data_IF_476000903651
#
_entry.id   IF_476000903651
#
_cell.length_a   1.000
_cell.length_b   1.000
_cell.length_c   1.000
_cell.angle_alpha   90.00
_cell.angle_beta   90.00
_cell.angle_gamma   90.00
#
_symmetry.space_group_name_H-M   'P 1'
#
loop_
_entity.id
_entity.type
_entity.pdbx_description
1 polymer ?
#
# COMPACT_ATOMS: atom_id res chain seq x y z
N UNK A 1 37.11 -23.07 10.10
CA UNK A 1 35.97 -23.21 8.77
C UNK A 1 35.10 -22.83 9.23
N UNK A 2 34.65 -23.55 10.60
CA UNK A 2 33.37 -23.13 11.90
C UNK A 2 33.11 -21.71 11.73
N UNK A 3 33.77 -20.74 12.48
CA UNK A 3 33.63 -19.70 12.80
C UNK A 3 33.09 -18.86 11.74
N UNK A 4 33.35 -18.70 10.77
CA UNK A 4 33.34 -17.84 9.43
C UNK A 4 31.71 -18.94 8.87
N UNK A 5 31.17 -19.77 9.41
CA UNK A 5 30.27 -20.28 8.39
C UNK A 5 28.65 -19.50 9.58
N UNK A 6 29.17 -19.75 10.94
CA UNK A 6 28.55 -18.68 12.29
C UNK A 6 28.25 -17.63 11.62
N UNK A 7 29.24 -16.56 11.30
CA UNK A 7 29.02 -15.34 10.92
C UNK A 7 28.37 -14.94 9.66
N UNK A 8 28.64 -15.67 8.72
CA UNK A 8 27.56 -15.72 7.52
C UNK A 8 25.74 -15.89 8.05
N UNK A 9 26.05 -17.15 8.53
CA UNK A 9 24.42 -17.01 9.17
C UNK A 9 24.00 -16.09 9.95
N UNK A 10 24.70 -14.92 10.78
CA UNK A 10 23.65 -14.40 11.35
C UNK A 10 23.71 -13.24 11.24
N UNK A 11 24.40 -12.78 9.81
CA UNK A 11 24.34 -11.66 9.06
C UNK A 11 23.27 -11.68 8.31
N UNK A 12 23.28 -13.37 7.46
CA UNK A 12 21.49 -13.69 7.47
C UNK A 12 20.56 -13.46 7.97
N UNK A 13 20.69 -13.78 9.17
CA UNK A 13 19.45 -13.55 9.79
C UNK A 13 19.16 -12.34 10.18
N UNK A 14 19.73 -11.17 10.69
CA UNK A 14 20.19 -10.05 10.60
C UNK A 14 19.32 -9.51 9.45
N UNK A 15 20.06 -9.31 8.04
CA UNK A 15 19.13 -9.05 6.81
C UNK A 15 18.02 -9.72 6.95
N UNK A 16 17.44 -10.75 7.57
CA UNK A 16 16.05 -11.40 7.46
C UNK A 16 14.88 -10.38 7.75
N UNK A 17 15.73 -10.35 9.50
CA UNK A 17 14.86 -9.30 10.76
C UNK A 17 14.39 -8.43 9.83
N UNK A 18 15.65 -7.15 9.19
CA UNK A 18 15.55 -6.48 8.63
C UNK A 18 14.36 -5.91 7.76
N UNK A 19 14.22 -6.71 6.81
CA UNK A 19 13.07 -6.86 5.55
C UNK A 19 11.86 -7.27 6.21
N UNK A 20 11.92 -7.95 7.17
CA UNK A 20 10.41 -8.19 7.63
C UNK A 20 10.26 -6.88 8.47
N UNK A 21 10.81 -6.21 9.09
CA UNK A 21 10.56 -4.69 9.72
C UNK A 21 10.60 -3.97 8.68
N UNK A 22 10.98 -3.88 7.29
CA UNK A 22 9.83 -2.90 6.50
C UNK A 22 9.04 -3.48 5.85
N UNK A 23 8.79 -4.70 5.61
CA UNK A 23 7.44 -4.92 5.64
C UNK A 23 6.30 -4.58 6.37
N UNK A 24 6.19 -4.71 7.61
CA UNK A 24 5.51 -4.63 8.57
C UNK A 24 5.23 -3.28 8.48
N UNK A 25 6.17 -2.09 8.20
CA UNK A 25 6.25 -0.68 8.18
C UNK A 25 5.25 -0.24 7.59
N UNK A 26 5.83 -0.84 5.64
CA UNK A 26 4.93 -0.70 4.77
C UNK A 26 3.25 -1.17 5.14
N UNK A 27 2.76 -2.54 5.35
CA UNK A 27 1.75 -2.52 5.47
C UNK A 27 0.92 -2.03 6.58
N UNK A 28 1.72 -1.34 7.98
CA UNK A 28 1.27 -0.56 8.57
C UNK A 28 0.53 0.76 8.02
N UNK A 29 1.54 1.36 7.58
CA UNK A 29 1.31 2.60 6.41
C UNK A 29 0.33 2.25 5.42
N UNK A 30 -0.26 1.32 5.35
CA UNK A 30 -0.97 1.05 4.06
C UNK A 30 -2.65 0.76 4.47
N UNK A 31 -2.39 0.18 5.93
CA UNK A 31 -3.58 0.55 7.31
C UNK A 31 -4.23 1.43 7.20
N UNK A 32 -3.10 2.62 7.66
CA UNK A 32 -3.71 3.77 8.17
C UNK A 32 -4.44 4.71 6.77
N UNK A 33 -3.98 4.18 5.56
CA UNK A 33 -4.03 4.82 4.43
C UNK A 33 -5.55 4.35 3.80
N UNK A 34 -5.48 3.58 4.53
CA UNK A 34 -6.91 2.51 4.19
C UNK A 34 -7.91 2.96 5.00
N UNK A 35 -7.64 3.06 6.67
CA UNK A 35 -8.90 4.13 6.93
C UNK A 35 -9.32 5.28 6.96
N UNK A 36 -8.19 6.12 6.31
CA UNK A 36 -8.52 7.49 6.06
C UNK A 36 -9.38 7.50 4.70
N UNK A 37 -9.03 6.78 3.54
CA UNK A 37 -9.63 6.31 2.27
C UNK A 37 -11.05 6.50 2.79
N UNK A 38 -10.92 5.02 3.70
CA UNK A 38 -12.79 4.79 4.06
C UNK A 38 -13.40 6.44 4.77
N UNK A 39 -12.35 6.77 5.22
CA UNK A 39 -13.77 7.74 6.45
C UNK A 39 -13.32 9.28 4.89
N UNK A 40 -12.81 9.15 4.29
CA UNK A 40 -12.51 10.56 3.57
C UNK A 40 -12.32 9.89 2.18
N UNK A 41 -13.18 9.38 1.61
CA UNK A 41 -12.92 8.94 -0.18
C UNK A 41 -12.56 10.67 -0.97
N UNK A 42 -11.02 10.60 -1.70
CA UNK A 42 -10.69 11.21 -2.30
C UNK A 42 -10.50 10.67 -3.52
N UNK A 43 -11.53 11.41 -4.24
CA UNK A 43 -11.87 11.49 -5.90
C UNK A 43 -10.51 11.57 -6.77
N UNK A 44 -10.27 10.69 -7.72
CA UNK A 44 -9.21 10.72 -8.81
C UNK A 44 -9.72 10.85 -10.36
N UNK A 45 -8.94 11.01 -11.21
CA UNK A 45 -9.33 11.23 -12.46
C UNK A 45 -10.33 12.03 -13.03
N UNK A 46 -11.08 11.72 -14.14
CA UNK A 46 -12.05 12.46 -14.64
C UNK A 46 -11.82 13.04 -16.11
N UNK A 47 -13.11 14.46 -16.82
CA UNK A 47 -12.66 15.22 -17.25
C UNK A 47 -11.28 15.92 -17.02
N UNK A 48 -10.24 16.23 -18.15
CA UNK A 48 -9.13 16.88 -17.88
C UNK A 48 -9.11 17.87 -17.03
N UNK A 49 -10.35 18.83 -16.34
CA UNK A 49 -10.36 19.50 -16.01
C UNK A 49 -10.47 19.21 -14.21
N UNK A 50 -10.40 18.19 -13.94
CA UNK A 50 -10.54 17.53 -12.65
C UNK A 50 -9.59 16.52 -12.28
N UNK A 51 -8.75 16.23 -13.03
CA UNK A 51 -7.32 15.32 -12.91
C UNK A 51 -6.79 15.38 -11.72
N UNK A 52 -7.41 14.88 -10.80
CA UNK A 52 -6.55 15.01 -9.46
C UNK A 52 -5.77 13.35 -9.55
N UNK A 53 -4.62 13.60 -9.36
CA UNK A 53 -3.78 12.39 -9.10
C UNK A 53 -3.67 11.82 -7.54
N UNK A 54 -3.91 10.99 -6.75
CA UNK A 54 -4.21 10.40 -6.33
C UNK A 54 -2.11 10.18 -5.68
N UNK A 55 -2.70 10.82 -4.28
CA UNK A 55 -1.31 10.53 -2.91
C UNK A 55 -0.41 8.85 -3.27
N UNK A 56 1.02 9.62 -2.76
CA UNK A 56 1.51 8.33 -2.32
C UNK A 56 1.06 6.92 -1.78
N UNK A 57 0.74 6.14 -2.27
CA UNK A 57 0.71 4.41 -1.92
C UNK A 57 -0.31 4.47 -1.88
N UNK A 58 -1.21 4.89 -2.93
CA UNK A 58 -2.68 5.02 -3.13
C UNK A 58 -2.78 5.12 -5.15
N UNK A 59 -3.69 4.22 -5.43
CA UNK A 59 -4.23 4.21 -6.97
C UNK A 59 -5.41 4.71 -7.07
N UNK A 60 -5.74 5.07 -8.50
CA UNK A 60 -6.99 5.78 -8.51
C UNK A 60 -7.63 4.25 -9.59
N UNK A 61 -9.03 4.29 -8.83
CA UNK A 61 -9.75 3.21 -8.98
C UNK A 61 -10.97 3.46 -9.91
N UNK A 62 -11.28 2.91 -11.04
CA UNK A 62 -12.35 3.65 -11.68
C UNK A 62 -13.86 2.94 -10.65
N UNK A 63 -14.55 3.86 -11.23
CA UNK A 63 -15.96 3.36 -10.85
C UNK A 63 -16.71 2.55 -11.64
N UNK A 64 -16.37 2.20 -13.06
CA UNK A 64 -17.14 1.86 -13.98
C UNK A 64 -18.21 2.43 -14.57
N UNK A 65 -18.15 3.90 -14.38
CA UNK A 65 -19.13 4.64 -14.83
C UNK A 65 -18.95 5.04 -16.17
N UNK A 66 -17.94 4.71 -16.85
CA UNK A 66 -17.63 5.19 -18.05
C UNK A 66 -15.81 5.81 -18.11
N UNK A 67 -15.31 6.13 -19.59
CA UNK A 67 -13.90 6.38 -19.35
C UNK A 67 -13.72 7.94 -18.91
N UNK A 68 -14.46 8.84 -18.35
CA UNK A 68 -14.80 10.37 -18.14
C UNK A 68 -15.29 10.32 -17.02
N UNK A 69 -15.61 8.85 -16.38
CA UNK A 69 -16.38 9.14 -14.93
C UNK A 69 -15.40 9.33 -13.60
N UNK A 70 -14.11 8.83 -13.69
CA UNK A 70 -13.08 9.36 -12.68
C UNK A 70 -13.04 7.79 -11.69
N UNK A 71 -12.85 8.17 -10.60
CA UNK A 71 -12.45 6.81 -10.05
C UNK A 71 -12.23 8.02 -8.55
N UNK A 72 -11.88 6.43 -7.20
CA UNK A 72 -11.49 6.79 -5.99
C UNK A 72 -10.39 6.33 -5.62
N UNK A 73 -9.38 6.90 -4.86
CA UNK A 73 -8.01 6.59 -4.49
C UNK A 73 -7.98 5.83 -3.29
N UNK A 74 -7.50 4.85 -3.91
CA UNK A 74 -7.37 3.41 -2.96
C UNK A 74 -6.40 3.38 -2.72
N UNK A 75 -5.73 2.80 -1.34
CA UNK A 75 -4.18 1.92 -1.16
C UNK A 75 -4.31 0.63 -1.74
N UNK A 76 -2.83 0.37 -1.95
CA UNK A 76 -2.44 -0.62 -2.48
C UNK A 76 -2.75 -2.09 -2.21
N UNK A 77 -2.90 -1.94 -0.77
CA UNK A 77 -3.19 -3.05 -0.13
C UNK A 77 -4.91 -2.96 0.56
N UNK A 78 -5.49 -2.53 -0.09
CA UNK A 78 -7.29 -2.18 0.01
C UNK A 78 -7.63 -3.50 -0.07
N UNK A 79 -7.41 -4.56 -1.17
CA UNK A 79 -8.32 -5.90 -1.03
C UNK A 79 -7.84 -6.62 0.25
N UNK A 80 -6.69 -6.22 0.52
CA UNK A 80 -6.22 -6.98 1.91
C UNK A 80 -6.85 -6.81 3.13
N UNK A 81 -7.27 -5.56 3.23
CA UNK A 81 -7.96 -5.27 4.33
C UNK A 81 -9.58 -4.72 4.06
N UNK A 82 -10.37 -5.16 3.16
CA UNK A 82 -11.66 -5.27 2.93
C UNK A 82 -12.36 -6.51 3.20
N UNK A 83 -11.20 -7.97 3.48
CA UNK A 83 -11.32 -8.82 4.16
C UNK A 83 -11.78 -8.99 5.72
N UNK A 84 -10.89 -7.71 6.07
CA UNK A 84 -11.07 -7.77 7.72
C UNK A 84 -12.00 -6.86 8.45
N UNK A 85 -12.88 -6.17 7.38
CA UNK A 85 -13.68 -4.84 7.63
C UNK A 85 -15.28 -5.59 7.41
N UNK A 86 -15.57 -6.74 7.71
CA UNK A 86 -16.88 -7.96 7.78
C UNK A 86 -16.72 -7.77 9.41
#
# INVERSE_FOLDING_TARGET
MLKILKVKTKIVQKLLTFIVIILLTIVARQFFLYKQSVNQPVGCGGDWSYNVKCGTGTSCKSLGQGPLAGGTCEPYLSPLFDKFGE
#
